data_IF_336961867910
#
_entry.id   IF_336961867910
#
_cell.length_a   1.000
_cell.length_b   1.000
_cell.length_c   1.000
_cell.angle_alpha   90.00
_cell.angle_beta   90.00
_cell.angle_gamma   90.00
#
_symmetry.space_group_name_H-M   'P 1'
#
loop_
_entity.id
_entity.type
_entity.pdbx_description
1 polymer ?
#
# COMPACT_ATOMS: atom_id res chain seq x y z
N UNK A 1 -4.26 -23.13 16.81
CA UNK A 1 -4.87 -21.53 15.73
C UNK A 1 -4.44 -20.24 16.70
N UNK A 2 -5.41 -20.13 17.65
CA UNK A 2 -5.74 -19.56 18.09
C UNK A 2 -3.89 -18.55 19.17
N UNK A 3 -3.42 -19.70 20.04
CA UNK A 3 -2.26 -19.80 20.90
C UNK A 3 -1.15 -19.15 20.12
N UNK A 4 -0.92 -19.30 18.60
CA UNK A 4 0.39 -18.55 17.66
C UNK A 4 0.17 -17.01 17.89
N UNK A 5 -0.88 -17.00 17.43
CA UNK A 5 -1.20 -14.91 17.02
C UNK A 5 -1.23 -14.61 18.71
N UNK A 6 -1.65 -15.34 19.67
CA UNK A 6 -1.27 -14.39 20.92
C UNK A 6 0.00 -14.70 21.24
N UNK A 7 0.65 -15.65 20.83
CA UNK A 7 2.11 -15.44 21.23
C UNK A 7 2.99 -14.20 20.45
N UNK A 8 2.51 -14.44 18.80
CA UNK A 8 3.03 -12.90 18.24
C UNK A 8 2.87 -11.62 18.93
N UNK A 9 1.79 -11.51 19.75
CA UNK A 9 1.47 -9.99 19.65
C UNK A 9 1.48 -10.18 21.15
N UNK A 10 1.93 -10.72 22.05
CA UNK A 10 2.52 -10.90 23.62
C UNK A 10 4.05 -10.32 22.64
N UNK A 11 5.24 -11.07 21.97
CA UNK A 11 6.09 -10.88 21.84
C UNK A 11 6.15 -9.69 21.13
N UNK A 12 5.30 -9.11 20.00
CA UNK A 12 5.57 -7.42 19.80
C UNK A 12 5.25 -6.21 20.38
N UNK A 13 4.45 -6.86 21.90
CA UNK A 13 4.25 -5.72 22.84
C UNK A 13 5.74 -5.45 23.67
N UNK A 14 6.28 -6.85 23.70
CA UNK A 14 7.19 -7.16 24.61
C UNK A 14 8.66 -6.44 23.56
N UNK A 15 8.49 -6.37 22.64
CA UNK A 15 9.83 -5.59 21.80
C UNK A 15 9.32 -3.76 21.46
N UNK A 16 8.09 -4.05 21.28
CA UNK A 16 8.15 -2.26 21.24
C UNK A 16 8.41 -1.82 22.74
N UNK A 17 8.18 -2.57 23.99
CA UNK A 17 8.24 -2.16 25.69
C UNK A 17 10.14 -2.03 25.64
N UNK A 18 10.62 -2.93 25.10
CA UNK A 18 11.88 -3.21 25.09
C UNK A 18 12.95 -2.03 24.22
N UNK A 19 12.11 -1.54 22.83
CA UNK A 19 12.70 -0.67 22.17
C UNK A 19 12.52 0.67 23.06
N UNK A 20 11.09 0.85 23.61
CA UNK A 20 10.64 2.15 24.40
C UNK A 20 12.27 2.93 25.86
N UNK A 21 12.46 1.39 26.38
CA UNK A 21 13.14 1.54 27.49
C UNK A 21 14.45 1.58 26.74
N UNK A 22 14.79 0.69 25.59
CA UNK A 22 16.21 1.18 25.51
C UNK A 22 16.69 2.21 24.91
N UNK A 23 15.69 3.23 23.94
CA UNK A 23 15.75 4.55 23.83
C UNK A 23 15.43 5.24 24.63
N UNK A 24 14.49 5.28 24.99
CA UNK A 24 14.16 6.20 26.25
C UNK A 24 12.69 7.07 25.58
N UNK A 25 12.18 6.19 24.67
CA UNK A 25 11.40 6.79 23.10
C UNK A 25 10.04 7.70 24.11
N UNK A 26 9.85 8.80 24.34
CA UNK A 26 8.66 9.17 25.14
C UNK A 26 7.15 9.11 23.80
N UNK A 27 6.33 8.04 24.49
CA UNK A 27 5.24 7.65 24.18
C UNK A 27 4.34 8.88 23.56
N UNK A 28 3.72 9.06 22.54
CA UNK A 28 2.96 10.14 22.00
C UNK A 28 1.33 9.71 22.58
N UNK A 29 0.42 10.31 21.97
CA UNK A 29 -1.32 10.40 21.95
C UNK A 29 -1.12 9.94 20.74
N UNK A 30 -2.04 8.84 20.75
CA UNK A 30 -2.72 8.43 18.98
C UNK A 30 -4.24 8.55 18.97
N UNK A 31 -4.43 9.52 17.72
CA UNK A 31 -6.03 8.98 17.54
C UNK A 31 -5.91 8.56 16.45
N UNK A 32 -7.12 7.91 16.28
CA UNK A 32 -7.49 7.22 15.70
C UNK A 32 -9.01 8.16 14.51
N UNK A 33 -8.24 8.10 12.98
CA UNK A 33 -9.64 8.94 12.19
C UNK A 33 -10.23 7.62 11.31
N UNK A 34 -11.37 7.78 11.35
CA UNK A 34 -12.30 6.81 10.44
C UNK A 34 -12.20 7.49 8.95
N UNK A 35 -12.25 7.16 8.07
CA UNK A 35 -11.68 7.62 6.15
C UNK A 35 -11.11 6.69 5.29
N UNK A 36 -11.32 7.60 4.36
CA UNK A 36 -10.66 7.07 3.04
C UNK A 36 -9.21 7.29 3.10
N UNK A 37 -8.03 6.61 2.18
CA UNK A 37 -6.63 7.24 1.50
C UNK A 37 -6.85 8.18 0.53
N UNK A 38 -8.15 8.02 0.03
CA UNK A 38 -7.99 8.84 -1.29
C UNK A 38 -9.25 10.02 -1.02
N UNK A 39 -9.42 10.26 -0.01
CA UNK A 39 -9.73 11.76 0.67
C UNK A 39 -9.72 11.99 2.00
N UNK A 40 -8.36 12.64 2.51
CA UNK A 40 -8.17 12.08 4.18
C UNK A 40 -8.83 13.75 4.43
N UNK A 41 -9.39 13.60 6.11
CA UNK A 41 -10.01 14.86 6.41
C UNK A 41 -9.36 15.81 7.31
N UNK A 42 -8.26 15.87 6.82
CA UNK A 42 -6.89 17.08 7.18
C UNK A 42 -6.84 17.91 5.86
N UNK A 43 -6.68 19.16 6.62
CA UNK A 43 -5.77 20.47 6.24
C UNK A 43 -4.16 19.94 5.41
N UNK A 44 -4.07 20.78 4.37
CA UNK A 44 -2.78 20.76 3.43
C UNK A 44 -1.79 20.86 4.58
N UNK A 45 -0.69 20.93 4.26
CA UNK A 45 0.32 20.91 5.31
C UNK A 45 0.33 20.27 6.29
N UNK A 46 -0.13 19.38 6.99
CA UNK A 46 -0.58 19.01 8.67
C UNK A 46 0.31 18.15 9.11
N UNK A 47 1.12 17.35 8.30
CA UNK A 47 2.07 15.91 8.80
C UNK A 47 3.46 16.34 8.37
N UNK A 48 4.57 16.38 9.28
CA UNK A 48 5.64 15.89 9.15
C UNK A 48 6.33 14.72 8.25
N UNK A 49 5.93 13.74 8.68
CA UNK A 49 5.70 12.42 8.18
C UNK A 49 4.86 11.69 7.85
N UNK A 50 4.25 10.68 6.53
CA UNK A 50 3.32 10.02 6.52
C UNK A 50 4.26 8.37 6.35
N UNK A 51 3.51 7.23 7.14
CA UNK A 51 4.20 6.25 6.95
C UNK A 51 2.98 5.07 6.52
N UNK A 52 3.12 4.49 5.54
CA UNK A 52 1.72 3.25 5.40
C UNK A 52 2.29 2.23 4.42
N UNK A 53 1.41 1.31 4.30
CA UNK A 53 2.13 0.07 3.55
C UNK A 53 0.43 -0.26 2.65
N UNK A 54 0.12 0.23 1.61
CA UNK A 54 -0.76 0.01 0.94
C UNK A 54 -1.42 -1.17 0.65
N UNK A 55 -2.58 -1.02 0.52
CA UNK A 55 -2.82 -3.22 -0.18
C UNK A 55 -2.30 -3.12 -1.23
N UNK A 56 -1.89 -4.18 -1.47
CA UNK A 56 -0.96 -4.72 -2.69
C UNK A 56 -2.11 -4.99 -4.04
N UNK A 57 -1.81 -5.11 -4.73
CA UNK A 57 -2.74 -4.88 -6.40
C UNK A 57 -3.13 -6.41 -6.16
N UNK A 58 -5.10 -5.81 -6.07
CA UNK A 58 -6.32 -6.80 -5.73
C UNK A 58 -5.76 -8.44 -5.77
N UNK A 59 -5.51 -8.62 -5.06
CA UNK A 59 -4.57 -9.95 -4.89
C UNK A 59 -4.23 -10.68 -5.98
N UNK A 60 -3.02 -10.70 -6.71
CA UNK A 60 -2.46 -11.71 -7.26
C UNK A 60 -2.67 -13.18 -7.53
N UNK A 61 -3.32 -13.88 -6.23
CA UNK A 61 -4.41 -14.93 -5.82
C UNK A 61 -6.08 -14.77 -6.11
N UNK A 62 -6.47 -13.88 -5.99
CA UNK A 62 -7.95 -13.83 -6.75
C UNK A 62 -8.95 -13.95 -6.04
N UNK A 63 -8.69 -14.15 -4.09
CA UNK A 63 -9.56 -14.41 -2.99
C UNK A 63 -9.64 -13.84 -1.67
N UNK A 64 -8.66 -12.69 -1.90
CA UNK A 64 -8.17 -12.16 -0.52
C UNK A 64 -8.85 -10.82 -0.03
N UNK A 65 -10.19 -10.62 -0.09
CA UNK A 65 -10.61 -9.38 0.14
C UNK A 65 -9.66 -9.65 2.22
N UNK A 66 -9.12 -8.73 2.29
CA UNK A 66 -8.43 -8.57 3.52
C UNK A 66 -9.08 -8.47 4.96
N UNK A 67 -10.55 -8.11 4.72
CA UNK A 67 -11.90 -7.81 5.53
C UNK A 67 -12.60 -8.55 5.80
N UNK A 68 -12.88 -9.64 4.43
CA UNK A 68 -14.21 -10.87 4.88
C UNK A 68 -12.91 -12.20 5.00
N UNK A 69 -12.10 -12.41 4.74
CA UNK A 69 -11.31 -12.98 5.61
C UNK A 69 -11.15 -13.14 6.89
N UNK A 70 -11.64 -11.86 7.32
CA UNK A 70 -11.26 -11.81 8.89
C UNK A 70 -12.84 -11.56 9.67
N UNK A 71 -13.40 -11.82 8.71
CA UNK A 71 -14.86 -11.39 8.82
C UNK A 71 -15.36 -12.00 10.58
N UNK A 72 -15.52 -12.99 10.84
CA UNK A 72 -15.96 -13.82 11.79
C UNK A 72 -15.04 -13.32 13.03
N UNK A 73 -13.76 -12.82 12.82
CA UNK A 73 -13.15 -12.80 14.45
C UNK A 73 -13.79 -11.46 14.37
N UNK A 74 -14.20 -10.45 13.42
CA UNK A 74 -14.26 -8.83 13.86
C UNK A 74 -15.70 -8.70 14.16
N UNK A 75 -16.79 -9.73 13.97
CA UNK A 75 -18.34 -10.41 14.29
C UNK A 75 -17.70 -10.83 15.52
N UNK A 76 -17.46 -11.66 15.79
CA UNK A 76 -17.20 -12.17 17.55
C UNK A 76 -16.50 -11.29 18.39
N UNK A 77 -15.50 -10.54 17.58
CA UNK A 77 -15.17 -9.08 18.83
C UNK A 77 -16.13 -8.22 19.13
N UNK A 78 -17.34 -7.91 18.28
CA UNK A 78 -18.18 -6.95 18.76
C UNK A 78 -17.36 -5.54 17.57
N UNK A 79 -16.88 -5.81 16.94
CA UNK A 79 -15.87 -5.00 16.29
C UNK A 79 -16.44 -4.15 14.83
N UNK A 80 -17.20 -5.06 14.39
CA UNK A 80 -17.99 -4.54 13.06
C UNK A 80 -19.11 -5.71 12.73
N UNK A 81 -20.25 -5.21 12.59
CA UNK A 81 -21.19 -6.05 11.92
C UNK A 81 -21.03 -6.44 10.69
N UNK A 82 -21.82 -7.42 10.00
CA UNK A 82 -21.84 -8.28 8.64
C UNK A 82 -22.32 -7.07 7.66
N UNK A 83 -22.99 -6.17 8.07
CA UNK A 83 -23.08 -5.17 7.22
C UNK A 83 -21.76 -3.78 6.99
N UNK A 84 -21.30 -3.91 8.20
CA UNK A 84 -20.07 -3.19 8.26
C UNK A 84 -18.90 -3.78 7.38
N UNK A 85 -19.00 -4.97 7.42
CA UNK A 85 -17.74 -5.13 6.91
C UNK A 85 -17.96 -5.49 5.05
N UNK A 86 -19.44 -5.35 4.28
CA UNK A 86 -19.78 -5.35 3.28
C UNK A 86 -19.58 -3.72 2.72
N UNK A 87 -20.19 -3.05 4.07
CA UNK A 87 -19.97 -1.91 2.66
C UNK A 87 -18.35 -1.06 3.14
N UNK A 88 -17.65 -1.67 3.81
CA UNK A 88 -16.14 -1.09 3.94
C UNK A 88 -15.35 -1.90 2.61
N UNK A 89 -15.76 -3.10 2.31
CA UNK A 89 -14.86 -3.83 1.19
C UNK A 89 -15.52 -3.08 -0.03
N UNK A 90 -16.55 -2.63 0.00
CA UNK A 90 -17.17 -1.50 -1.16
C UNK A 90 -16.29 -0.56 -1.08
N UNK A 91 -15.92 0.33 -0.29
CA UNK A 91 -15.14 1.83 0.10
C UNK A 91 -13.29 1.30 -0.20
N UNK A 92 -13.04 0.05 -0.02
CA UNK A 92 -11.58 -0.40 0.37
C UNK A 92 -10.68 -0.24 -0.75
N UNK A 93 -9.69 0.82 -0.70
CA UNK A 93 -8.64 0.97 -1.72
C UNK A 93 -8.02 -0.68 -2.10
N UNK A 94 -8.40 -1.06 -3.49
CA UNK A 94 -7.68 -2.29 -3.65
C UNK A 94 -8.80 -3.58 -3.87
N UNK A 95 -10.23 -3.38 -3.53
CA UNK A 95 -11.31 -4.03 -3.46
C UNK A 95 -11.64 -4.41 -4.97
N UNK A 96 -11.94 -6.12 -4.40
CA UNK A 96 -12.16 -6.30 -5.85
C UNK A 96 -13.78 -6.20 -6.65
N UNK A 97 -14.22 -5.49 -5.81
CA UNK A 97 -15.82 -4.55 -5.85
C UNK A 97 -15.34 -3.31 -6.92
N UNK A 98 -13.86 -3.11 -6.26
CA UNK A 98 -13.77 -1.17 -6.99
C UNK A 98 -14.00 -1.40 -8.83
N UNK A 99 -14.83 -0.67 -9.50
CA UNK A 99 -15.35 -0.70 -10.69
C UNK A 99 -14.85 0.91 -10.98
N UNK A 100 -13.75 1.35 -11.63
CA UNK A 100 -13.55 2.65 -12.00
C UNK A 100 -13.47 2.35 -14.22
N UNK A 101 -13.92 3.14 -14.61
CA UNK A 101 -13.53 3.29 -15.99
C UNK A 101 -11.86 4.13 -16.20
N UNK A 102 -10.98 3.82 -17.21
CA UNK A 102 -10.15 3.88 -17.50
C UNK A 102 -9.65 5.60 -17.46
N UNK A 103 -8.78 6.34 -16.57
CA UNK A 103 -8.80 7.41 -16.28
C UNK A 103 -7.16 7.48 -16.93
N UNK A 104 -6.67 8.75 -17.72
CA UNK A 104 -5.68 8.87 -18.34
C UNK A 104 -4.28 9.52 -17.26
N UNK A 105 -3.18 8.84 -17.54
CA UNK A 105 -2.13 9.72 -16.42
C UNK A 105 -1.95 8.30 -15.19
N UNK A 106 -2.34 7.31 -15.72
CA UNK A 106 -1.45 6.05 -15.51
C UNK A 106 0.36 5.51 -15.68
N UNK A 107 0.73 5.37 -15.36
CA UNK A 107 2.02 4.36 -16.30
C UNK A 107 1.83 3.33 -17.42
N UNK A 108 2.61 3.43 -18.44
CA UNK A 108 1.99 2.53 -19.41
C UNK A 108 2.20 0.57 -19.20
N UNK A 109 2.85 0.40 -18.33
CA UNK A 109 3.22 -0.65 -17.16
C UNK A 109 1.64 -1.20 -16.77
N UNK A 110 0.82 -0.10 -16.24
CA UNK A 110 -0.60 -0.27 -15.58
C UNK A 110 -1.46 -0.39 -16.88
N UNK A 111 -1.38 -0.70 -17.82
CA UNK A 111 -2.71 -0.44 -19.49
C UNK A 111 -2.01 -1.71 -19.50
N UNK A 112 -0.35 -2.40 -19.87
CA UNK A 112 -0.34 -3.29 -20.28
C UNK A 112 -0.36 -4.52 -19.34
N UNK A 113 -0.43 -4.06 -17.73
CA UNK A 113 -1.04 -5.67 -16.80
C UNK A 113 -2.32 -5.49 -17.24
N UNK A 114 -3.63 -3.99 -17.49
CA UNK A 114 -4.66 -4.56 -17.57
C UNK A 114 -5.67 -5.41 -18.95
N UNK A 115 -4.49 -4.96 -19.84
CA UNK A 115 -4.26 -5.50 -21.19
C UNK A 115 -4.42 -7.13 -21.33
N UNK A 116 -3.39 -7.55 -20.81
CA UNK A 116 -3.30 -8.82 -20.44
C UNK A 116 -4.02 -9.98 -19.53
N UNK A 117 -4.44 -9.17 -18.80
CA UNK A 117 -5.36 -9.57 -17.91
C UNK A 117 -6.66 -9.75 -18.80
N UNK A 118 -7.27 -8.80 -19.36
CA UNK A 118 -8.48 -8.91 -20.44
C UNK A 118 -8.17 -10.12 -21.32
N UNK A 119 -6.90 -10.78 -21.60
CA UNK A 119 -7.04 -11.21 -22.59
C UNK A 119 -7.42 -12.85 -21.75
N UNK A 120 -6.69 -13.07 -20.39
CA UNK A 120 -6.40 -14.35 -19.94
C UNK A 120 -7.89 -14.57 -19.19
N UNK A 121 -8.53 -15.51 -19.68
CA UNK A 121 -10.31 -16.52 -19.38
C UNK A 121 -10.60 -16.27 -18.05
N UNK A 122 -8.93 -16.91 -16.87
CA UNK A 122 -9.09 -16.84 -15.61
C UNK A 122 -9.04 -15.74 -14.61
N UNK A 123 -8.51 -14.79 -15.37
CA UNK A 123 -8.16 -13.57 -14.69
C UNK A 123 -8.87 -12.49 -15.26
N UNK A 124 -9.80 -12.08 -16.19
CA UNK A 124 -10.04 -11.11 -16.78
C UNK A 124 -11.00 -10.49 -15.59
N UNK A 125 -11.60 -11.17 -14.70
CA UNK A 125 -12.21 -10.65 -13.48
C UNK A 125 -11.28 -9.49 -13.01
N UNK A 126 -9.98 -9.75 -12.95
CA UNK A 126 -9.06 -8.95 -12.39
C UNK A 126 -8.53 -7.75 -12.90
N UNK A 127 -9.43 -7.38 -14.59
CA UNK A 127 -8.17 -6.18 -15.00
C UNK A 127 -8.81 -4.92 -14.42
N UNK A 128 -10.20 -4.56 -14.16
CA UNK A 128 -10.94 -3.68 -13.81
C UNK A 128 -11.18 -3.32 -12.75
N UNK A 129 -10.86 -4.51 -11.61
CA UNK A 129 -10.25 -3.96 -10.31
C UNK A 129 -9.12 -3.56 -10.50
N UNK A 130 -7.75 -4.28 -11.23
CA UNK A 130 -6.20 -3.96 -11.08
C UNK A 130 -5.96 -2.72 -11.45
N UNK A 131 -7.45 -1.87 -11.88
CA UNK A 131 -6.73 -0.44 -13.26
C UNK A 131 -7.29 0.18 -11.96
N UNK A 132 -8.83 0.11 -11.98
CA UNK A 132 -9.32 0.69 -10.32
C UNK A 132 -8.12 0.73 -9.11
N UNK A 133 -7.46 -0.10 -9.27
CA UNK A 133 -6.57 0.32 -7.60
C UNK A 133 -4.91 1.04 -8.18
N UNK A 134 -5.10 1.08 -9.20
CA UNK A 134 -4.02 2.06 -9.59
C UNK A 134 -4.10 3.48 -9.48
N UNK A 135 -5.83 3.66 -10.10
CA UNK A 135 -6.60 5.07 -9.66
C UNK A 135 -6.36 5.46 -8.17
N UNK A 136 -6.68 4.39 -7.32
CA UNK A 136 -6.92 4.76 -5.97
C UNK A 136 -5.36 4.66 -5.38
N UNK A 137 -4.46 4.31 -5.96
CA UNK A 137 -3.24 4.00 -5.00
C UNK A 137 -2.43 5.57 -5.62
N UNK A 138 -2.94 6.35 -7.01
CA UNK A 138 -3.02 7.44 -7.55
C UNK A 138 -3.18 8.50 -6.82
N UNK A 139 -4.56 8.28 -6.11
CA UNK A 139 -5.36 9.49 -5.37
C UNK A 139 -4.71 9.50 -4.29
N UNK A 140 -4.76 8.36 -3.37
CA UNK A 140 -3.89 8.32 -2.09
C UNK A 140 -2.35 8.99 -2.03
N UNK A 141 -1.86 9.04 -2.86
CA UNK A 141 -0.54 9.69 -3.30
C UNK A 141 -0.72 10.69 -3.19
N UNK A 142 -1.74 11.57 -3.85
CA UNK A 142 -1.87 12.94 -4.17
C UNK A 142 -2.51 13.30 -2.72
N UNK A 143 -3.31 12.53 -1.77
CA UNK A 143 -3.64 13.40 -0.72
C UNK A 143 -2.48 13.43 0.05
N UNK A 144 -1.81 12.36 0.12
CA UNK A 144 -0.62 12.04 1.29
C UNK A 144 0.76 13.34 0.54
N UNK A 145 0.35 13.60 -0.48
CA UNK A 145 1.20 14.65 -0.80
C UNK A 145 1.01 16.60 -0.36
N UNK A 146 -0.08 16.36 -0.44
CA UNK A 146 -1.00 17.62 0.43
C UNK A 146 -1.41 17.55 1.35
N UNK A 147 -1.53 16.43 2.48
CA UNK A 147 -1.24 16.32 3.69
C UNK A 147 0.05 17.10 4.02
N UNK A 148 1.06 16.61 3.24
CA UNK A 148 2.42 16.49 3.90
C UNK A 148 2.97 17.82 3.84
N UNK A 149 3.42 18.46 5.19
CA UNK A 149 4.58 20.12 5.01
C UNK A 149 5.38 19.78 4.24
N UNK A 150 5.62 21.07 3.71
CA UNK A 150 6.93 20.68 2.13
C UNK A 150 8.37 20.64 3.12
N UNK A 151 9.11 19.59 2.65
CA UNK A 151 9.94 18.60 2.78
C UNK A 151 9.40 17.89 3.89
N UNK A 152 8.28 17.42 4.13
CA UNK A 152 7.72 15.92 4.83
C UNK A 152 7.99 14.59 3.74
N UNK A 153 8.08 13.37 4.53
CA UNK A 153 8.48 12.38 4.42
C UNK A 153 7.50 11.95 4.38
N UNK A 154 7.34 10.75 3.11
CA UNK A 154 6.31 10.01 3.20
C UNK A 154 7.39 8.57 2.71
N UNK A 155 6.97 7.45 3.43
CA UNK A 155 7.35 6.06 3.75
C UNK A 155 6.34 5.21 3.36
N UNK A 156 6.64 4.50 2.42
CA UNK A 156 6.22 3.49 1.71
C UNK A 156 6.69 2.25 1.62
N UNK A 157 5.98 1.11 1.95
CA UNK A 157 6.20 -0.61 1.42
C UNK A 157 5.45 -0.80 0.69
N UNK A 158 5.97 -1.29 -0.40
CA UNK A 158 5.48 -1.81 -1.89
C UNK A 158 6.06 -3.06 -1.93
N UNK A 159 5.14 -3.86 -2.06
CA UNK A 159 5.59 -5.68 -2.82
C UNK A 159 6.19 -5.53 -4.25
N UNK A 160 7.54 -5.80 -4.12
CA UNK A 160 8.31 -5.48 -5.25
C UNK A 160 7.61 -5.72 -6.81
N UNK A 161 7.59 -7.25 -6.92
CA UNK A 161 6.78 -7.85 -8.05
C UNK A 161 5.52 -8.37 -7.65
N UNK A 162 4.21 -8.59 -8.54
CA UNK A 162 3.40 -9.92 -8.74
C UNK A 162 3.97 -10.48 -9.73
N UNK A 163 3.73 -11.91 -9.49
CA UNK A 163 4.02 -12.68 -10.66
C UNK A 163 2.84 -13.73 -10.84
N UNK A 164 2.57 -13.86 -11.90
CA UNK A 164 0.95 -14.53 -12.24
C UNK A 164 1.11 -16.19 -12.93
N UNK A 165 1.19 -17.34 -12.29
CA UNK A 165 2.18 -18.77 -12.80
C UNK A 165 0.44 -19.11 -12.97
N UNK A 166 0.66 -20.57 -13.65
CA UNK A 166 0.24 -21.54 -14.33
C UNK A 166 -0.15 -22.29 -12.92
N UNK A 167 -1.13 -22.55 -12.35
CA UNK A 167 -1.37 -23.57 -10.76
C UNK A 167 -1.07 -24.62 -10.89
N UNK A 168 -1.04 -25.04 -12.19
CA UNK A 168 -0.74 -26.80 -12.80
C UNK A 168 0.46 -26.98 -12.84
N UNK A 169 1.07 -26.15 -13.64
CA UNK A 169 2.62 -26.50 -14.14
C UNK A 169 3.65 -25.42 -13.79
N UNK A 170 2.87 -24.50 -12.82
CA UNK A 170 3.77 -23.67 -12.10
C UNK A 170 4.91 -22.28 -13.26
N UNK A 171 4.40 -22.80 -14.47
CA UNK A 171 4.95 -21.95 -15.21
C UNK A 171 4.31 -20.38 -15.17
N UNK A 172 5.80 -19.37 -15.55
CA UNK A 172 5.47 -17.97 -15.34
C UNK A 172 4.56 -17.80 -16.54
N UNK A 173 3.84 -17.32 -15.96
CA UNK A 173 2.23 -16.69 -17.32
C UNK A 173 3.01 -14.99 -17.54
N UNK A 174 2.91 -14.01 -16.37
CA UNK A 174 3.45 -12.89 -16.49
C UNK A 174 3.57 -12.61 -15.26
N UNK A 175 5.13 -10.99 -15.27
CA UNK A 175 5.35 -10.88 -14.08
C UNK A 175 5.45 -8.99 -14.09
N UNK A 176 4.57 -8.45 -12.82
CA UNK A 176 4.86 -7.24 -13.14
C UNK A 176 5.95 -6.43 -12.00
N UNK A 177 6.30 -5.35 -12.42
CA UNK A 177 7.06 -4.56 -11.11
C UNK A 177 6.35 -4.04 -10.79
N UNK A 178 6.08 -4.24 -9.42
CA UNK A 178 4.83 -3.09 -8.89
C UNK A 178 5.97 -2.23 -7.98
N UNK A 179 7.23 -1.86 -7.76
CA UNK A 179 8.17 -0.72 -7.57
C UNK A 179 8.04 0.29 -8.42
N UNK A 180 8.12 -0.18 -9.39
CA UNK A 180 8.71 0.53 -10.58
C UNK A 180 7.72 1.18 -11.31
N UNK A 181 6.09 0.78 -11.13
CA UNK A 181 5.05 1.14 -11.61
C UNK A 181 4.76 2.48 -10.20
N UNK A 182 5.27 2.04 -8.92
CA UNK A 182 4.76 2.95 -7.69
C UNK A 182 5.70 3.96 -7.90
N UNK A 183 7.03 3.98 -8.41
CA UNK A 183 8.16 4.97 -8.07
C UNK A 183 7.59 6.21 -9.02
N UNK A 184 7.02 5.67 -10.66
CA UNK A 184 6.68 6.29 -11.57
C UNK A 184 5.48 7.37 -11.10
N UNK A 185 4.24 6.69 -10.38
CA UNK A 185 2.92 6.92 -9.99
C UNK A 185 4.09 8.16 -8.82
N UNK A 186 4.49 8.47 -7.90
CA UNK A 186 5.18 9.11 -7.19
C UNK A 186 5.60 9.92 -7.63
N UNK A 187 6.57 10.08 -8.56
CA UNK A 187 6.96 11.10 -9.12
C UNK A 187 6.05 11.74 -9.69
N UNK A 188 5.17 11.16 -10.79
CA UNK A 188 3.77 11.66 -11.24
C UNK A 188 2.96 12.50 -10.80
N UNK A 189 2.98 12.73 -9.52
CA UNK A 189 2.36 13.48 -8.10
C UNK A 189 3.03 14.25 -8.04
N UNK A 190 4.68 14.08 -7.80
CA UNK A 190 5.44 15.67 -7.84
C UNK A 190 6.36 15.50 -6.53
N UNK A 191 6.42 13.95 -6.20
CA UNK A 191 7.26 13.58 -5.27
C UNK A 191 8.67 13.13 -5.54
N UNK A 192 10.08 13.73 -5.28
CA UNK A 192 11.03 13.10 -4.79
C UNK A 192 11.21 11.83 -4.33
N UNK A 193 11.79 10.74 -5.36
CA UNK A 193 11.98 9.72 -4.68
C UNK A 193 13.23 9.48 -4.46
N UNK A 194 13.78 9.53 -3.22
CA UNK A 194 15.04 9.43 -2.65
C UNK A 194 15.91 8.60 -1.93
N UNK A 195 15.49 7.59 -1.90
CA UNK A 195 15.44 6.17 -1.67
C UNK A 195 14.95 5.42 -2.10
N UNK A 196 14.93 3.57 -2.58
CA UNK A 196 14.18 2.78 -2.50
C UNK A 196 15.14 1.84 -1.81
N UNK A 197 14.87 0.82 -0.60
CA UNK A 197 15.47 0.12 -0.01
C UNK A 197 14.61 -1.51 -0.36
N UNK A 198 15.19 -2.48 -0.90
CA UNK A 198 14.84 -3.73 -1.27
C UNK A 198 14.85 -4.88 -0.27
N UNK A 199 13.90 -4.91 1.00
CA UNK A 199 13.96 -6.01 1.62
C UNK A 199 13.53 -7.35 1.53
N UNK A 200 14.26 -8.69 1.55
CA UNK A 200 14.07 -9.82 1.45
C UNK A 200 13.18 -10.65 2.69
N UNK A 201 12.27 -10.72 2.54
CA UNK A 201 11.39 -11.67 3.41
C UNK A 201 11.29 -12.96 3.47
N UNK A 202 11.81 -13.80 4.71
CA UNK A 202 11.64 -15.19 4.61
C UNK A 202 10.21 -15.84 4.67
N UNK A 203 9.76 -15.66 3.53
CA UNK A 203 8.48 -16.39 3.14
C UNK A 203 8.24 -17.40 3.10
N UNK A 204 9.38 -18.69 3.43
CA UNK A 204 9.50 -20.20 3.72
C UNK A 204 8.19 -20.21 4.26
N UNK A 205 7.25 -21.09 3.85
CA UNK A 205 6.00 -21.65 4.78
C UNK A 205 5.84 -23.19 3.73
N UNK A 206 5.40 -24.08 4.64
CA UNK A 206 5.56 -25.44 4.16
C UNK A 206 4.54 -25.45 3.68
N UNK A 207 3.51 -24.84 3.61
CA UNK A 207 1.80 -25.25 2.75
C UNK A 207 1.99 -24.32 1.54
N UNK A 208 2.47 -23.36 1.18
CA UNK A 208 2.33 -22.13 0.70
C UNK A 208 2.41 -22.48 -0.96
N UNK A 209 2.14 -21.91 -1.64
CA UNK A 209 1.53 -21.42 -3.38
C UNK A 209 3.36 -21.25 -3.52
N UNK A 210 3.14 -21.70 -5.41
CA UNK A 210 3.94 -22.05 -6.18
C UNK A 210 5.37 -21.25 -5.49
N UNK A 211 4.82 -19.73 -5.54
CA UNK A 211 6.15 -18.85 -4.73
C UNK A 211 6.59 -19.48 -3.52
N UNK A 212 6.26 -20.23 -2.92
CA UNK A 212 7.03 -20.80 -1.09
C UNK A 212 8.71 -21.38 -1.38
N UNK A 213 8.95 -21.18 -3.00
CA UNK A 213 10.26 -21.01 -2.61
C UNK A 213 11.09 -20.32 -3.53
N UNK A 214 10.77 -19.25 -4.05
CA UNK A 214 11.20 -17.92 -4.61
C UNK A 214 11.60 -17.08 -3.70
N UNK A 215 12.85 -16.06 -3.96
CA UNK A 215 13.04 -15.08 -3.09
C UNK A 215 11.91 -14.07 -2.79
N UNK A 216 11.18 -13.50 -1.91
CA UNK A 216 10.18 -12.31 -1.64
C UNK A 216 10.73 -10.86 -1.27
N UNK A 217 10.50 -10.05 -1.85
CA UNK A 217 10.75 -8.89 -1.98
C UNK A 217 9.72 -7.94 -1.47
N UNK A 218 9.92 -6.89 -0.60
CA UNK A 218 9.31 -5.63 -0.16
C UNK A 218 10.14 -4.75 -0.30
N UNK A 219 9.75 -3.58 -1.07
CA UNK A 219 10.55 -2.12 -1.65
C UNK A 219 10.32 -1.56 -0.81
N UNK A 220 10.77 -0.48 0.56
CA UNK A 220 10.55 0.28 1.03
C UNK A 220 11.22 2.22 0.60
N UNK A 221 10.14 2.62 -0.10
CA UNK A 221 10.50 3.91 -0.39
C UNK A 221 10.57 4.85 0.24
N UNK A 222 11.29 5.80 0.29
CA UNK A 222 11.54 7.11 1.04
C UNK A 222 11.00 8.15 0.01
N UNK A 223 9.63 8.95 0.39
CA UNK A 223 9.73 9.97 -0.52
C UNK A 223 9.20 11.25 -0.03
N UNK A 224 10.10 12.47 -0.50
CA UNK A 224 9.94 13.49 -0.30
C UNK A 224 9.03 14.76 -1.04
N UNK A 225 8.55 15.73 -0.06
CA UNK A 225 7.44 16.72 -0.95
C UNK A 225 8.76 17.83 -0.89
N UNK A 226 8.73 18.38 -2.64
CA UNK A 226 10.01 19.44 -2.49
C UNK A 226 9.14 20.50 -1.87
N UNK A 227 10.01 21.69 -1.48
CA UNK A 227 9.44 22.87 -1.39
C UNK A 227 9.55 23.60 -2.62
N UNK A 228 7.82 24.16 -2.56
CA UNK A 228 7.78 24.94 -3.71
C UNK A 228 8.71 26.07 -4.53
N UNK A 229 8.82 25.89 -5.58
CA UNK A 229 9.98 26.85 -6.12
C UNK A 229 9.29 28.22 -5.94
N UNK A 230 8.44 28.69 -5.50
CA UNK A 230 8.48 30.21 -5.29
C UNK A 230 8.59 30.92 -4.24
N UNK A 231 9.47 30.28 -3.66
CA UNK A 231 9.76 30.50 -1.88
C UNK A 231 11.59 30.35 -2.07
N UNK A 232 12.07 30.02 -2.92
CA UNK A 232 13.44 30.00 -2.89
C UNK A 232 13.67 31.61 -3.90
N UNK A 233 13.28 32.23 -4.61
CA UNK A 233 13.17 33.63 -4.98
C UNK A 233 13.01 34.85 -3.78
N UNK A 234 12.54 33.94 -2.32
CA UNK A 234 12.19 35.24 -1.60
C UNK A 234 13.51 35.61 -0.21
N UNK A 235 14.66 34.19 -0.33
CA UNK A 235 15.42 34.59 0.47
C UNK A 235 16.52 35.29 -0.36
N UNK A 236 16.97 35.08 -1.85
CA UNK A 236 17.80 35.79 -2.62
C UNK A 236 18.01 37.26 -2.47
N UNK A 237 16.68 38.22 -2.07
CA UNK A 237 16.66 39.56 -1.74
C UNK A 237 16.74 39.98 -0.40
N UNK A 238 16.79 38.89 0.53
CA UNK A 238 17.04 39.57 2.14
C UNK A 238 18.18 39.50 2.67
N UNK A 239 18.87 40.58 2.00
CA UNK A 239 20.71 40.66 2.57
C UNK A 239 20.65 42.05 2.48
N UNK A 240 21.01 42.81 3.55
CA UNK A 240 20.83 44.36 3.55
C UNK A 240 22.67 44.64 3.22
#
# INVERSE_FOLDING_TARGET
MLMANFKALIQSVGVANSLIQAYRLPLGNAVIHHGTAVKLPFESNRFSVVLTSPPYLPASSGREDYLVGKAISNIALNLMTDEEIEAAETLSVGSMKSMTEAVDGLPPAVYALHDWLRQDELREIKAKPTLAYYIDLKQALEENFRVLLPHGLAIYVIGKESVFYRFSTRELLYKVECDKIFAELARSVGFLVEEQIDVELDKKNKNARPRSLDSYFESVFLLRKPVNSNERNKESYATP
#
